data_IF_803204763994
#
_entry.id   IF_803204763994
#
_cell.length_a   1.000
_cell.length_b   1.000
_cell.length_c   1.000
_cell.angle_alpha   90.00
_cell.angle_beta   90.00
_cell.angle_gamma   90.00
#
_symmetry.space_group_name_H-M   'P 1'
#
loop_
_entity.id
_entity.type
_entity.pdbx_description
1 polymer ?
#
# COMPACT_ATOMS: atom_id res chain seq x y z
N UNK A 1 13.44 -20.86 1.85
CA UNK A 1 12.10 -20.62 2.40
C UNK A 1 11.73 -19.07 2.50
N UNK A 2 11.41 -18.43 1.82
CA UNK A 2 10.66 -16.80 1.27
C UNK A 2 9.17 -17.22 2.03
N UNK A 3 8.81 -16.57 2.95
CA UNK A 3 8.19 -16.16 3.69
C UNK A 3 7.04 -15.91 2.58
N UNK A 4 6.07 -16.68 2.24
CA UNK A 4 5.28 -15.88 1.57
C UNK A 4 3.35 -14.91 2.46
N UNK A 5 3.70 -13.43 2.03
CA UNK A 5 3.02 -12.83 2.59
C UNK A 5 1.97 -11.75 1.74
N UNK A 6 0.67 -13.22 1.92
CA UNK A 6 -0.46 -13.18 1.70
C UNK A 6 -1.51 -11.98 2.64
N UNK A 7 -1.23 -11.06 2.90
CA UNK A 7 -1.82 -9.74 3.79
C UNK A 7 -3.38 -9.61 3.28
N UNK A 8 -4.25 -10.48 3.88
CA UNK A 8 -5.82 -10.33 3.18
C UNK A 8 -6.41 -8.81 3.27
N UNK A 9 -5.70 -8.14 4.40
CA UNK A 9 -5.97 -6.95 4.46
C UNK A 9 -4.82 -5.58 4.28
N UNK A 10 -5.67 -5.24 3.07
CA UNK A 10 -4.55 -4.60 2.30
C UNK A 10 -5.10 -2.52 2.27
N UNK A 11 -3.86 -2.27 2.26
CA UNK A 11 -4.17 -0.65 3.05
C UNK A 11 -3.89 0.15 2.00
N UNK A 12 -5.23 1.00 1.36
CA UNK A 12 -4.91 1.77 0.23
C UNK A 12 -4.42 3.34 0.48
N UNK A 13 -4.39 3.96 2.41
CA UNK A 13 -3.93 4.76 2.43
C UNK A 13 -2.86 4.02 3.81
N UNK A 14 -1.63 4.11 3.78
CA UNK A 14 -0.69 3.57 4.46
C UNK A 14 -0.79 4.10 6.20
N UNK A 15 -0.36 2.55 6.65
CA UNK A 15 -0.41 2.56 8.06
C UNK A 15 0.21 3.91 8.71
N UNK A 16 1.74 3.75 8.14
CA UNK A 16 2.58 4.93 8.55
C UNK A 16 2.33 5.90 8.65
N UNK A 17 1.27 6.59 7.47
CA UNK A 17 0.99 8.33 7.27
C UNK A 17 -0.08 8.11 8.32
N UNK A 18 -1.02 7.30 8.68
CA UNK A 18 -2.09 7.79 9.22
C UNK A 18 -1.60 7.34 10.81
N UNK A 19 -0.72 7.12 11.47
CA UNK A 19 0.23 7.27 12.66
C UNK A 19 0.38 8.59 13.22
N UNK A 20 0.59 9.31 12.11
CA UNK A 20 0.78 10.80 12.51
C UNK A 20 -0.14 11.68 12.57
N UNK A 21 -1.33 11.14 12.41
CA UNK A 21 -2.43 11.40 13.33
C UNK A 21 -2.87 11.22 14.31
N UNK A 22 -2.60 10.15 15.01
CA UNK A 22 -2.59 9.54 15.90
C UNK A 22 -2.17 9.50 17.41
N UNK A 23 -3.21 10.10 18.40
CA UNK A 23 -2.26 10.16 19.96
C UNK A 23 -1.70 9.03 20.55
N UNK A 24 -1.99 7.71 20.61
CA UNK A 24 -1.92 6.35 20.80
C UNK A 24 -0.58 5.64 19.75
N UNK A 25 -0.60 6.30 18.39
CA UNK A 25 0.00 5.32 17.61
C UNK A 25 -0.75 4.39 16.86
N UNK A 26 -1.91 3.94 17.38
CA UNK A 26 -2.92 2.68 16.99
C UNK A 26 -4.52 3.45 17.19
N UNK A 27 -4.98 4.22 16.85
CA UNK A 27 -6.00 4.63 16.54
C UNK A 27 -6.59 6.05 15.99
N UNK A 28 -7.71 6.38 15.85
CA UNK A 28 -7.57 7.77 15.21
C UNK A 28 -9.44 7.87 15.35
N UNK A 29 -9.70 9.60 15.75
CA UNK A 29 -10.57 10.32 15.60
C UNK A 29 -10.95 10.48 14.28
N UNK A 30 -12.23 9.92 14.24
CA UNK A 30 -12.80 10.11 12.08
C UNK A 30 -14.23 10.47 12.53
N UNK A 31 -14.74 11.58 11.57
CA UNK A 31 -15.55 11.99 10.98
C UNK A 31 -16.61 11.58 9.90
N UNK A 32 -17.71 10.53 9.45
CA UNK A 32 -18.01 10.27 8.40
C UNK A 32 -19.06 11.40 7.95
N UNK A 33 -18.84 12.14 6.80
CA UNK A 33 -19.09 13.17 6.35
C UNK A 33 -19.80 13.55 6.27
N UNK A 34 -20.65 12.28 5.54
CA UNK A 34 -21.95 11.95 5.10
C UNK A 34 -23.18 12.19 5.91
N UNK A 35 -23.03 11.57 7.55
CA UNK A 35 -24.09 11.61 8.39
C UNK A 35 -23.22 12.38 9.48
N UNK A 36 -22.20 13.34 9.46
CA UNK A 36 -21.73 14.26 10.54
C UNK A 36 -21.45 13.14 11.62
N UNK A 37 -21.43 11.44 11.89
CA UNK A 37 -21.26 10.38 12.99
C UNK A 37 -19.74 10.78 13.23
N UNK A 38 -19.39 11.34 14.24
CA UNK A 38 -17.83 11.01 14.97
C UNK A 38 -17.61 10.20 15.63
N UNK A 39 -16.70 9.32 15.45
CA UNK A 39 -16.06 8.39 15.82
C UNK A 39 -14.87 8.72 16.95
N UNK A 40 -15.10 8.68 18.03
CA UNK A 40 -14.07 8.81 19.05
C UNK A 40 -12.47 7.78 19.01
N UNK A 41 -12.83 6.60 19.24
CA UNK A 41 -11.63 5.94 18.45
C UNK A 41 -11.80 4.95 17.12
N UNK A 42 -10.90 4.52 16.36
CA UNK A 42 -11.23 4.04 15.25
C UNK A 42 -9.72 3.27 14.77
N UNK A 43 -9.62 1.84 14.67
CA UNK A 43 -8.04 1.42 14.95
C UNK A 43 -7.76 1.44 13.52
N UNK A 44 -6.28 2.32 13.97
CA UNK A 44 -5.61 2.19 12.18
C UNK A 44 -5.29 1.24 11.25
N UNK A 45 -5.37 -0.34 12.30
CA UNK A 45 -5.44 -1.36 11.10
C UNK A 45 -6.45 -1.61 10.21
N UNK A 46 -8.07 -1.29 10.64
CA UNK A 46 -8.76 -1.40 9.97
C UNK A 46 -9.20 -0.05 9.23
N UNK A 47 -9.02 0.87 9.24
CA UNK A 47 -8.95 2.52 8.68
C UNK A 47 -8.06 1.86 7.00
N UNK A 48 -8.92 2.83 6.05
CA UNK A 48 -8.06 2.99 4.65
C UNK A 48 -7.99 1.32 4.36
N UNK A 49 -8.62 0.74 4.55
CA UNK A 49 -7.85 -0.87 3.95
C UNK A 49 -9.01 -1.18 3.61
N UNK A 50 -9.18 -2.58 2.97
CA UNK A 50 -10.20 -3.73 2.34
C UNK A 50 -9.23 -5.05 2.11
N UNK A 51 -10.16 -5.88 2.27
CA UNK A 51 -9.55 -7.21 1.78
C UNK A 51 -9.59 -7.32 0.51
N UNK A 52 -8.33 -7.84 0.01
CA UNK A 52 -7.29 -7.73 -1.33
C UNK A 52 -8.01 -6.87 -2.41
N UNK A 53 -7.25 -5.59 -1.45
CA UNK A 53 -7.70 -4.50 -2.57
C UNK A 53 -7.13 -4.13 -3.36
N UNK A 54 -5.97 -4.94 -3.93
CA UNK A 54 -4.75 -4.89 -4.54
C UNK A 54 -4.62 -6.46 -5.76
N UNK A 55 -5.11 -7.56 -4.92
CA UNK A 55 -5.41 -8.13 -5.32
C UNK A 55 -4.53 -9.65 -4.28
N UNK A 56 -4.50 -10.83 -4.78
CA UNK A 56 -4.49 -11.95 -3.90
C UNK A 56 -2.79 -12.53 -3.82
N UNK A 57 -2.13 -12.05 -5.04
CA UNK A 57 -0.76 -12.62 -4.68
C UNK A 57 0.34 -11.38 -3.92
N UNK A 58 -0.20 -10.56 -3.45
CA UNK A 58 0.78 -9.61 -2.88
C UNK A 58 1.53 -9.05 -3.44
N UNK A 59 1.53 -8.77 -4.91
CA UNK A 59 2.92 -8.30 -5.56
C UNK A 59 2.77 -6.88 -5.71
N UNK A 60 1.84 -6.15 -5.82
CA UNK A 60 1.81 -4.73 -5.66
C UNK A 60 1.84 -3.95 -4.45
N UNK A 61 1.06 -5.18 -3.37
CA UNK A 61 1.18 -5.04 -1.87
C UNK A 61 2.64 -4.64 -1.33
N UNK A 62 3.31 -5.72 -1.82
CA UNK A 62 4.98 -5.29 -1.57
C UNK A 62 5.64 -4.49 -2.42
N UNK A 63 5.02 -3.83 -3.65
CA UNK A 63 5.92 -2.76 -3.98
C UNK A 63 5.89 -1.32 -3.33
N UNK A 64 4.49 -1.71 -3.33
CA UNK A 64 4.16 -0.48 -2.72
C UNK A 64 4.63 -0.31 -1.47
N UNK A 65 4.96 -1.19 -0.82
CA UNK A 65 5.32 -1.14 0.84
C UNK A 65 6.88 -0.87 1.20
N UNK A 66 7.69 -0.99 -0.16
CA UNK A 66 8.81 -0.68 -0.54
C UNK A 66 9.13 0.84 -0.66
N UNK A 67 8.16 1.30 -1.35
CA UNK A 67 7.75 2.85 -2.09
C UNK A 67 7.51 3.33 -0.58
N UNK A 68 6.68 2.88 0.96
CA UNK A 68 6.61 3.22 1.67
C UNK A 68 7.15 3.66 2.90
N UNK A 69 8.14 2.69 2.84
CA UNK A 69 8.86 2.58 3.50
C UNK A 69 10.27 3.36 3.47
N UNK A 70 10.56 4.39 2.16
CA UNK A 70 11.32 4.66 1.63
C UNK A 70 10.97 6.49 2.11
N UNK A 71 9.58 6.27 1.75
CA UNK A 71 8.85 7.59 2.37
C UNK A 71 8.68 7.75 3.63
N UNK A 72 8.38 6.80 4.59
CA UNK A 72 8.22 7.24 5.74
C UNK A 72 9.40 7.90 6.78
N UNK A 73 11.01 7.62 6.27
CA UNK A 73 11.84 8.26 6.56
C UNK A 73 11.86 10.00 6.27
N UNK A 74 11.82 9.95 5.28
CA UNK A 74 11.58 11.80 4.54
C UNK A 74 10.29 12.25 5.29
N UNK A 75 9.06 11.58 5.89
CA UNK A 75 8.23 12.20 6.44
C UNK A 75 8.47 12.42 8.15
N UNK A 76 9.06 11.85 8.73
CA UNK A 76 9.61 11.58 10.02
C UNK A 76 10.68 12.86 10.01
N UNK A 77 11.32 13.06 9.43
CA UNK A 77 12.78 13.43 8.72
C UNK A 77 11.92 15.29 9.36
N UNK A 78 10.83 15.22 8.00
CA UNK A 78 9.96 16.65 8.08
C UNK A 78 9.28 17.19 9.19
N UNK A 79 8.63 16.11 9.95
CA UNK A 79 7.66 16.32 11.18
C UNK A 79 8.94 16.62 12.04
N UNK A 80 10.28 16.55 12.19
CA UNK A 80 11.41 17.51 12.84
C UNK A 80 11.85 19.08 12.51
N UNK A 81 11.36 19.17 11.11
CA UNK A 81 11.84 20.50 11.09
C UNK A 81 11.23 21.74 11.46
N UNK A 82 12.21 22.67 12.28
CA UNK A 82 11.83 23.87 13.18
C UNK A 82 11.63 24.72 12.03
N UNK A 83 9.83 25.46 12.63
CA UNK A 83 9.27 25.56 11.30
C UNK A 83 9.42 27.39 10.49
N UNK A 84 10.85 27.70 10.46
CA UNK A 84 11.06 28.89 10.15
C UNK A 84 11.90 29.17 9.37
N UNK A 85 12.93 28.20 8.65
CA UNK A 85 14.20 28.45 7.92
C UNK A 85 14.91 27.23 7.63
N UNK A 86 14.47 25.85 7.63
CA UNK A 86 14.85 25.13 6.96
C UNK A 86 13.96 24.91 5.55
N UNK A 87 14.82 24.34 4.71
CA UNK A 87 14.30 24.41 2.99
C UNK A 87 13.96 22.74 2.87
N UNK A 88 13.18 22.22 3.00
CA UNK A 88 13.04 21.05 2.67
C UNK A 88 13.57 21.02 1.64
N UNK A 89 14.19 19.77 1.73
CA UNK A 89 15.53 19.32 0.41
C UNK A 89 14.40 18.61 -0.77
N UNK A 90 15.43 18.87 -1.77
CA UNK A 90 14.71 18.64 -3.12
C UNK A 90 14.30 17.53 -3.43
N UNK A 91 14.98 16.29 -2.98
CA UNK A 91 14.77 14.96 -2.61
C UNK A 91 13.63 14.58 -2.17
N UNK A 92 13.45 15.17 -0.64
CA UNK A 92 12.46 14.77 0.24
C UNK A 92 10.89 15.84 -0.65
N UNK A 93 11.33 16.82 -1.50
CA UNK A 93 9.67 17.27 -2.32
C UNK A 93 9.37 16.60 -3.21
N UNK A 94 10.48 15.65 -3.99
CA UNK A 94 10.12 14.24 -4.98
C UNK A 94 9.49 13.55 -4.61
N UNK A 95 9.84 12.69 -3.25
CA UNK A 95 9.34 12.23 -2.65
C UNK A 95 7.59 12.49 -2.00
N UNK A 96 7.43 13.32 -1.78
CA UNK A 96 6.22 13.61 -1.08
C UNK A 96 5.13 14.21 -2.49
N UNK A 97 5.66 14.48 -3.80
CA UNK A 97 4.83 14.78 -4.37
C UNK A 97 4.68 13.05 -5.21
N UNK A 98 5.53 12.53 -5.19
CA UNK A 98 5.56 10.94 -6.13
C UNK A 98 4.69 10.48 -4.61
N UNK A 99 4.47 10.27 -3.59
CA UNK A 99 3.92 9.78 -2.47
C UNK A 99 2.42 10.02 -3.01
N UNK A 100 1.89 12.01 -3.26
CA UNK A 100 0.80 12.18 -3.15
C UNK A 100 0.14 11.84 -4.49
N UNK A 101 1.36 11.62 -5.45
CA UNK A 101 0.39 11.28 -6.90
C UNK A 101 -0.28 9.54 -6.57
N UNK A 102 1.36 9.06 -6.09
CA UNK A 102 0.73 7.63 -5.24
C UNK A 102 -0.67 7.15 -5.15
N UNK A 103 -0.80 7.92 -3.65
CA UNK A 103 -2.51 8.09 -2.73
C UNK A 103 -3.24 8.32 -3.85
N UNK A 104 -3.24 9.51 -4.36
CA UNK A 104 -4.04 10.10 -5.50
C UNK A 104 -4.74 8.71 -6.79
N UNK A 105 -3.66 7.88 -7.14
CA UNK A 105 -4.00 6.89 -8.12
C UNK A 105 -5.00 5.51 -7.01
N UNK A 106 -4.52 5.77 -5.29
CA UNK A 106 -5.19 4.02 -4.31
C UNK A 106 -6.68 4.38 -3.91
N UNK A 107 -7.53 4.87 -4.85
CA UNK A 107 -8.81 4.80 -5.31
C UNK A 107 -9.88 4.09 -5.50
N UNK A 108 -11.15 4.14 -4.37
CA UNK A 108 -11.98 2.46 -4.87
C UNK A 108 -12.02 2.27 -6.58
N UNK A 109 -12.16 3.27 -7.27
CA UNK A 109 -12.09 3.51 -8.29
C UNK A 109 -10.70 2.56 -9.22
N UNK A 110 -9.40 2.88 -8.80
CA UNK A 110 -8.35 1.89 -9.55
C UNK A 110 -8.06 0.54 -8.74
N UNK A 111 -9.15 0.21 -7.92
CA UNK A 111 -8.83 -1.75 -7.79
C UNK A 111 -8.99 -2.09 -8.98
N UNK A 112 -9.75 -1.55 -9.71
CA UNK A 112 -9.71 -2.94 -11.15
C UNK A 112 -8.18 -2.63 -11.73
N UNK A 113 -7.33 -1.27 -11.85
CA UNK A 113 -6.18 -1.16 -12.13
C UNK A 113 -5.42 -2.33 -11.61
N UNK A 114 -4.84 -2.31 -10.27
CA UNK A 114 -4.10 -2.61 -9.24
C UNK A 114 -4.78 -4.03 -9.64
N UNK A 115 -5.60 -4.68 -9.56
CA UNK A 115 -6.02 -5.94 -9.34
C UNK A 115 -5.66 -6.58 -11.10
N UNK A 116 -5.78 -5.66 -12.01
CA UNK A 116 -5.40 -6.33 -13.18
C UNK A 116 -3.83 -6.69 -13.60
N UNK A 117 -2.98 -5.81 -12.64
CA UNK A 117 -1.68 -5.79 -12.57
C UNK A 117 -1.45 -6.73 -12.29
N UNK A 118 -1.70 -7.43 -10.89
CA UNK A 118 -1.62 -8.55 -9.73
C UNK A 118 -1.57 -9.57 -10.75
N UNK A 119 -2.82 -9.95 -11.58
CA UNK A 119 -2.99 -10.69 -12.23
C UNK A 119 -2.23 -11.28 -13.56
N UNK A 120 -1.61 -9.75 -14.36
CA UNK A 120 -0.58 -10.00 -15.53
C UNK A 120 1.04 -10.18 -14.81
N UNK A 121 1.44 -10.00 -13.65
CA UNK A 121 2.16 -10.27 -13.59
C UNK A 121 2.58 -11.59 -12.91
N UNK A 122 1.11 -12.51 -12.42
CA UNK A 122 0.90 -14.08 -11.91
C UNK A 122 1.55 -14.80 -13.17
N UNK A 123 0.86 -14.09 -14.53
CA UNK A 123 0.47 -14.64 -15.97
C UNK A 123 2.18 -14.65 -16.40
N UNK A 124 2.93 -13.54 -16.20
CA UNK A 124 4.33 -13.18 -16.61
C UNK A 124 5.09 -14.51 -16.41
N UNK A 125 4.86 -14.56 -15.10
CA UNK A 125 5.43 -15.11 -14.11
C UNK A 125 4.97 -17.17 -14.30
N UNK A 126 3.95 -17.47 -14.63
CA UNK A 126 3.69 -18.45 -14.88
C UNK A 126 4.40 -18.81 -16.31
N UNK A 127 4.27 -18.05 -17.19
CA UNK A 127 4.61 -17.86 -18.83
C UNK A 127 6.65 -18.45 -18.75
N UNK A 128 7.31 -17.35 -17.89
CA UNK A 128 8.58 -17.80 -17.33
C UNK A 128 8.90 -18.65 -16.44
N UNK A 129 8.29 -19.48 -15.79
CA UNK A 129 8.35 -20.64 -15.44
C UNK A 129 7.80 -22.26 -16.44
N UNK A 130 7.27 -22.05 -16.81
CA UNK A 130 6.72 -23.22 -18.25
C UNK A 130 7.95 -23.29 -19.16
N UNK A 131 8.51 -21.85 -19.66
CA UNK A 131 9.32 -22.02 -20.51
C UNK A 131 10.52 -22.38 -20.19
N UNK A 132 11.42 -22.16 -18.80
CA UNK A 132 12.32 -22.50 -18.10
C UNK A 132 12.72 -23.64 -17.45
N UNK A 133 11.35 -24.29 -17.37
CA UNK A 133 11.03 -25.49 -16.84
C UNK A 133 10.02 -26.13 -16.76
N UNK A 134 9.33 -26.21 -17.70
CA UNK A 134 8.20 -27.03 -18.11
C UNK A 134 6.92 -26.95 -17.59
N UNK A 135 6.10 -27.07 -18.16
CA UNK A 135 3.88 -26.98 -17.34
C UNK A 135 4.12 -27.77 -16.32
N UNK A 136 4.89 -28.54 -16.20
CA UNK A 136 4.51 -29.01 -14.85
C UNK A 136 5.09 -28.63 -13.46
N UNK A 137 5.97 -27.90 -14.22
CA UNK A 137 6.71 -27.14 -12.88
C UNK A 137 6.49 -25.61 -12.43
N UNK A 138 5.15 -25.49 -12.96
CA UNK A 138 4.62 -23.84 -12.37
C UNK A 138 4.00 -23.98 -11.22
N UNK A 139 4.28 -23.67 -9.87
CA UNK A 139 3.48 -23.25 -8.70
C UNK A 139 1.89 -22.88 -9.14
N UNK A 140 1.32 -24.10 -7.93
CA UNK A 140 -0.33 -23.86 -8.10
C UNK A 140 -0.87 -22.38 -8.13
N UNK A 141 -0.09 -21.42 -7.10
CA UNK A 141 -0.71 -19.73 -6.96
C UNK A 141 -0.87 -19.84 -8.37
N UNK A 142 0.06 -19.59 -8.97
CA UNK A 142 0.46 -19.16 -10.24
C UNK A 142 -0.62 -19.66 -11.66
N UNK A 143 -1.07 -20.83 -11.57
CA UNK A 143 -2.50 -21.33 -11.87
C UNK A 143 -3.33 -20.89 -12.23
N UNK A 144 -4.08 -20.64 -13.09
CA UNK A 144 -5.30 -20.09 -13.58
C UNK A 144 -6.72 -20.76 -12.65
N UNK A 145 -7.29 -20.86 -11.66
CA UNK A 145 -8.21 -21.14 -10.71
C UNK A 145 -9.32 -21.30 -12.20
N UNK A 146 -9.79 -22.16 -12.55
CA UNK A 146 -10.86 -22.87 -13.28
C UNK A 146 -12.06 -21.96 -12.40
#
# INVERSE_FOLDING_TARGET
MQKQFHTKNQHYVPQFYLRNFSEDGRSLKKVVLSSGKVFETSSIKGECSKDYFYGNDGFVERMLGCIEEDCAEYFRDALQLKQEKEKIPNKMRCCFAAFAALQSMRTKKSKTFFADTDKEHNKILAGLYERDYGPDSIPDELKEKD
#
